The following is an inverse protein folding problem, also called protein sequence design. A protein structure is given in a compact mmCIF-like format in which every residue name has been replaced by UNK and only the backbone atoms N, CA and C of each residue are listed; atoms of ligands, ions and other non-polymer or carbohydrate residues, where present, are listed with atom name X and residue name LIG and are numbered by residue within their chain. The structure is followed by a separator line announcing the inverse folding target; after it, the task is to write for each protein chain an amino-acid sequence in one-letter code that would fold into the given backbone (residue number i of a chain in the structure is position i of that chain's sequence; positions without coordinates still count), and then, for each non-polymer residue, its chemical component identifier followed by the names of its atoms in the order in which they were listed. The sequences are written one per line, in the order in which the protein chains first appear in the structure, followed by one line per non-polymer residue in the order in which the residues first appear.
data_IF_246321888508
#
_entry.id   IF_246321888508
#
_cell.length_a   1.000
_cell.length_b   1.000
_cell.length_c   1.000
_cell.angle_alpha   90.00
_cell.angle_beta   90.00
_cell.angle_gamma   90.00
#
_symmetry.space_group_name_H-M   'P 1'
#
loop_
_entity.id
_entity.type
_entity.pdbx_description
1 polymer ?
#
# COMPACT_ATOMS: atom_id res chain seq x y z
N UNK A 1 20.84 14.47 -17.61
CA UNK A 1 20.09 14.62 -16.24
C UNK A 1 20.90 14.24 -15.05
N UNK A 2 21.20 15.56 -14.14
CA UNK A 2 21.42 15.52 -12.76
C UNK A 2 20.60 14.87 -11.39
N UNK A 3 21.27 13.65 -11.19
CA UNK A 3 20.55 13.35 -9.86
C UNK A 3 21.66 13.56 -9.06
N UNK A 4 21.36 14.30 -7.93
CA UNK A 4 21.75 14.80 -6.79
C UNK A 4 21.48 12.95 -5.38
N UNK A 5 22.46 12.26 -5.40
CA UNK A 5 22.70 11.27 -4.95
C UNK A 5 23.79 11.18 -4.03
N UNK A 6 23.05 11.18 -2.52
CA UNK A 6 23.78 10.89 -0.76
C UNK A 6 24.93 10.06 -0.38
N UNK A 7 25.64 9.81 -1.23
CA UNK A 7 26.28 8.41 -0.32
C UNK A 7 27.54 8.66 0.28
N UNK A 8 28.12 10.14 0.50
CA UNK A 8 28.73 10.76 1.77
C UNK A 8 27.93 11.13 2.96
N UNK A 9 26.22 11.15 2.48
CA UNK A 9 25.73 11.00 4.11
C UNK A 9 25.23 9.77 4.72
N UNK A 10 24.55 8.79 3.73
CA UNK A 10 24.61 7.56 4.48
C UNK A 10 26.02 6.61 4.88
N UNK A 11 27.25 7.06 4.49
CA UNK A 11 28.55 6.41 4.40
C UNK A 11 29.24 7.19 5.90
N UNK A 12 28.51 8.22 6.23
CA UNK A 12 29.11 9.30 7.28
C UNK A 12 28.04 8.56 8.74
N UNK A 13 28.96 7.73 9.28
CA UNK A 13 28.75 7.00 10.41
C UNK A 13 27.92 8.17 11.54
N UNK A 14 28.86 9.38 11.98
CA UNK A 14 28.56 9.89 12.41
C UNK A 14 27.38 10.78 12.58
N UNK A 15 26.52 11.54 11.42
CA UNK A 15 25.42 11.81 10.95
C UNK A 15 24.53 10.64 11.13
N UNK A 16 24.90 9.57 10.57
CA UNK A 16 23.18 8.89 11.03
C UNK A 16 23.45 8.25 12.53
N UNK A 17 24.50 8.43 13.50
CA UNK A 17 24.15 8.12 14.59
C UNK A 17 23.83 9.33 15.68
N UNK A 18 23.70 10.42 15.00
CA UNK A 18 23.10 11.88 15.16
C UNK A 18 21.74 11.83 14.70
N UNK A 19 21.42 11.35 13.90
CA UNK A 19 19.66 11.33 13.36
C UNK A 19 19.37 10.40 13.95
N UNK A 20 19.95 8.67 14.18
CA UNK A 20 19.18 7.55 15.21
C UNK A 20 19.16 8.38 16.41
N UNK A 21 20.11 8.93 17.20
CA UNK A 21 19.97 9.28 18.64
C UNK A 21 18.64 10.69 18.36
N UNK A 22 18.73 11.43 17.62
CA UNK A 22 17.56 12.56 17.38
C UNK A 22 16.04 11.59 17.31
N UNK A 23 15.89 10.66 16.47
CA UNK A 23 14.70 10.67 16.32
C UNK A 23 13.91 9.42 17.87
N UNK A 24 15.30 8.73 18.06
CA UNK A 24 14.86 8.05 19.23
C UNK A 24 14.69 8.81 20.48
N UNK A 25 15.05 10.31 20.63
CA UNK A 25 14.95 11.00 21.97
C UNK A 25 13.21 11.52 21.26
N UNK A 26 13.11 11.91 20.43
CA UNK A 26 12.31 12.74 20.17
C UNK A 26 10.49 11.35 19.80
N UNK A 27 10.97 10.26 19.56
CA UNK A 27 9.58 9.71 19.97
C UNK A 27 9.71 9.20 21.23
N UNK A 28 10.75 8.93 22.23
CA UNK A 28 10.36 8.71 23.73
C UNK A 28 10.08 9.74 24.11
N UNK A 29 9.80 11.09 24.12
CA UNK A 29 9.29 12.52 23.93
C UNK A 29 7.92 12.71 23.91
N UNK A 30 7.70 12.01 22.92
CA UNK A 30 6.12 12.36 22.03
C UNK A 30 5.88 10.45 22.27
N UNK A 31 6.16 10.01 22.57
CA UNK A 31 5.64 8.74 22.85
C UNK A 31 4.79 7.70 21.76
N UNK A 32 5.30 8.27 20.60
CA UNK A 32 5.18 7.31 18.95
C UNK A 32 6.42 7.79 17.96
N UNK A 33 6.68 7.19 17.14
CA UNK A 33 7.61 7.71 15.88
C UNK A 33 7.60 8.47 15.26
N UNK A 34 8.06 9.48 14.92
CA UNK A 34 8.68 10.78 14.35
C UNK A 34 8.66 10.70 13.02
N UNK A 35 8.49 11.94 12.13
CA UNK A 35 8.88 12.25 10.78
C UNK A 35 9.41 13.47 11.22
N UNK A 36 10.92 13.73 10.69
CA UNK A 36 11.20 14.60 10.75
C UNK A 36 11.74 15.59 9.08
N UNK A 37 11.76 17.22 9.30
CA UNK A 37 12.39 17.66 8.50
C UNK A 37 13.94 18.41 8.89
N UNK A 38 14.58 17.72 8.14
CA UNK A 38 15.79 18.92 9.12
C UNK A 38 16.88 19.29 7.78
N UNK A 39 17.47 20.29 8.05
CA UNK A 39 18.39 21.09 7.52
C UNK A 39 20.29 20.57 8.06
N UNK A 40 21.34 20.59 7.14
CA UNK A 40 22.80 20.46 7.77
C UNK A 40 23.34 21.25 6.85
N UNK A 41 24.53 21.93 7.78
CA UNK A 41 25.37 23.06 6.78
C UNK A 41 26.64 22.26 6.55
N UNK A 42 27.18 21.35 7.05
CA UNK A 42 28.42 20.62 7.18
C UNK A 42 28.99 20.56 8.59
N UNK A 43 28.38 21.41 9.54
CA UNK A 43 28.69 21.33 11.00
C UNK A 43 27.42 21.60 11.89
N UNK A 44 26.43 21.94 11.83
CA UNK A 44 25.45 22.10 12.53
C UNK A 44 24.14 21.34 12.19
N UNK A 45 23.19 20.35 12.95
CA UNK A 45 22.00 20.09 12.31
C UNK A 45 21.06 21.10 13.19
N UNK A 46 20.13 20.99 11.85
CA UNK A 46 18.85 22.01 12.25
C UNK A 46 17.57 21.30 12.02
N UNK A 47 17.32 21.33 13.03
CA UNK A 47 15.17 20.42 12.99
C UNK A 47 14.47 21.19 12.67
N UNK A 48 13.91 21.25 11.34
CA UNK A 48 12.60 22.52 10.84
C UNK A 48 11.67 22.20 11.52
N UNK A 49 11.59 21.10 11.62
CA UNK A 49 9.83 20.27 12.01
C UNK A 49 9.58 18.52 12.41
N UNK A 50 9.13 18.54 13.01
CA UNK A 50 9.15 17.18 13.89
C UNK A 50 7.29 17.34 14.06
N UNK A 51 6.76 16.08 13.11
CA UNK A 51 5.38 15.37 13.46
C UNK A 51 5.58 13.93 13.91
N UNK A 52 4.74 13.92 14.17
CA UNK A 52 4.10 12.46 14.88
C UNK A 52 3.77 12.07 13.41
N UNK A 53 4.42 10.06 13.34
CA UNK A 53 4.89 9.53 12.34
C UNK A 53 2.96 8.80 12.67
N UNK A 54 2.14 9.22 11.23
CA UNK A 54 0.73 8.91 11.76
C UNK A 54 0.91 7.06 10.98
N UNK A 55 0.73 6.69 12.81
CA UNK A 55 0.75 4.86 12.26
C UNK A 55 -0.15 4.66 10.72
N UNK A 56 -0.30 3.71 9.90
CA UNK A 56 -0.94 3.71 8.96
C UNK A 56 -2.47 2.67 10.11
N UNK A 57 -2.84 3.10 9.74
CA UNK A 57 -4.46 3.08 10.38
C UNK A 57 -4.75 1.57 10.36
N UNK A 58 -4.76 1.03 11.60
CA UNK A 58 -4.57 -0.29 11.99
C UNK A 58 -5.93 -0.77 11.80
N UNK A 59 -6.81 -0.40 10.68
CA UNK A 59 -8.14 -1.36 10.38
C UNK A 59 -7.76 -2.55 9.77
N UNK A 60 -8.20 -3.46 10.41
CA UNK A 60 -8.40 -4.84 9.84
C UNK A 60 -8.78 -5.04 8.48
N UNK A 61 -8.22 -5.33 7.36
CA UNK A 61 -8.35 -5.77 6.27
C UNK A 61 -9.91 -6.31 6.25
N UNK A 62 -10.71 -5.17 5.12
CA UNK A 62 -12.27 -5.96 4.33
C UNK A 62 -12.09 -7.12 3.97
N UNK A 63 -13.30 -7.82 4.41
CA UNK A 63 -13.86 -8.77 3.74
C UNK A 63 -14.03 -8.21 1.76
N UNK A 64 -13.74 -8.29 0.93
CA UNK A 64 -14.36 -8.65 -0.59
C UNK A 64 -14.81 -9.65 -1.27
N UNK A 65 -16.53 -8.93 -1.14
CA UNK A 65 -16.95 -10.21 -1.72
C UNK A 65 -16.91 -10.17 -3.34
N UNK A 66 -17.22 -11.55 -3.96
CA UNK A 66 -16.78 -11.63 -5.06
C UNK A 66 -17.90 -11.57 -6.04
N UNK A 67 -19.22 -12.29 -5.25
CA UNK A 67 -20.12 -12.16 -5.90
C UNK A 67 -21.16 -10.87 -6.12
N UNK A 68 -21.04 -10.16 -6.12
CA UNK A 68 -21.10 -8.13 -6.33
C UNK A 68 -21.99 -8.32 -7.74
N UNK A 69 -23.29 -7.80 -8.14
CA UNK A 69 -23.98 -7.44 -9.11
C UNK A 69 -23.36 -7.06 -9.91
N UNK A 70 -23.01 -6.63 -10.99
CA UNK A 70 -22.36 -5.62 -11.41
C UNK A 70 -22.59 -4.29 -11.65
N UNK A 71 -24.35 -3.70 -11.73
CA UNK A 71 -24.72 -2.55 -11.53
C UNK A 71 -24.97 -2.02 -10.35
N UNK A 72 -24.67 -2.39 -8.89
CA UNK A 72 -24.63 -2.30 -7.76
C UNK A 72 -22.80 -1.95 -7.64
N UNK A 73 -21.66 -2.50 -8.34
CA UNK A 73 -20.35 -1.69 -8.33
C UNK A 73 -20.29 -0.60 -9.15
N UNK A 74 -19.39 0.84 -8.60
CA UNK A 74 -19.56 1.96 -8.12
C UNK A 74 -18.00 2.00 -8.97
N UNK A 75 -17.02 1.52 -7.80
CA UNK A 75 -15.70 1.68 -8.72
C UNK A 75 -15.15 0.06 -8.03
N UNK A 76 -13.78 -0.17 -8.38
CA UNK A 76 -12.94 -1.23 -8.21
C UNK A 76 -11.34 -0.56 -7.93
N UNK A 77 -10.42 -1.14 -7.08
CA UNK A 77 -8.86 -0.55 -7.83
C UNK A 77 -8.55 -1.75 -7.11
N UNK A 78 -7.16 -1.74 -7.53
CA UNK A 78 -6.12 -3.32 -7.76
C UNK A 78 -4.80 -2.68 -7.10
N UNK A 79 -4.86 -1.68 -6.36
CA UNK A 79 -3.18 -0.95 -6.09
C UNK A 79 -3.23 0.09 -5.12
N UNK A 80 -2.25 0.27 -4.67
CA UNK A 80 -2.30 1.05 -3.00
C UNK A 80 -3.36 1.28 -2.67
N UNK A 81 -3.71 0.20 -2.21
CA UNK A 81 -5.23 0.20 -1.77
C UNK A 81 -4.26 -0.28 0.07
N UNK A 82 -4.70 0.80 1.07
CA UNK A 82 -5.00 0.79 2.38
C UNK A 82 -6.05 -0.42 2.94
N UNK A 83 -6.14 -0.65 4.51
CA UNK A 83 -7.17 -1.19 4.92
C UNK A 83 -7.98 -0.56 5.40
N UNK A 84 -9.42 -0.70 5.26
CA UNK A 84 -10.61 0.22 5.90
C UNK A 84 -12.28 -0.68 5.29
N UNK A 85 -12.63 -0.03 6.38
CA UNK A 85 -13.77 -0.53 5.89
C UNK A 85 -14.99 0.64 5.88
N UNK A 86 -15.45 1.43 5.20
CA UNK A 86 -16.12 2.64 5.07
C UNK A 86 -17.62 2.24 4.89
N UNK A 87 -19.02 2.43 5.86
CA UNK A 87 -19.95 1.77 5.53
C UNK A 87 -20.60 3.43 5.43
N UNK A 88 -22.19 3.15 4.75
CA UNK A 88 -23.09 3.72 5.21
C UNK A 88 -22.58 5.64 4.40
N UNK A 89 -21.86 5.47 3.06
CA UNK A 89 -21.72 6.70 2.59
C UNK A 89 -22.90 7.18 1.91
N UNK A 90 -23.53 8.23 1.96
CA UNK A 90 -24.95 9.14 1.52
C UNK A 90 -24.61 9.95 0.73
N UNK A 91 -23.12 10.77 0.18
CA UNK A 91 -23.49 11.34 -0.65
C UNK A 91 -21.75 11.02 -1.55
N UNK A 92 -21.83 11.41 -2.74
CA UNK A 92 -20.64 11.42 -3.50
C UNK A 92 -20.21 12.57 -4.12
N UNK A 93 -19.25 13.20 -4.04
CA UNK A 93 -19.12 14.31 -4.69
C UNK A 93 -17.76 14.07 -5.61
N UNK A 94 -18.63 14.41 -7.12
CA UNK A 94 -17.20 13.88 -8.21
C UNK A 94 -17.41 15.51 -9.19
N UNK A 95 -16.06 15.25 -9.19
CA UNK A 95 -15.49 15.84 -10.04
C UNK A 95 -15.00 15.45 -11.18
N UNK A 96 -16.19 15.49 -12.17
CA UNK A 96 -15.96 15.03 -13.71
C UNK A 96 -13.96 14.86 -15.02
N UNK A 97 -13.18 14.39 -14.58
CA UNK A 97 -11.76 14.37 -15.37
C UNK A 97 -11.85 15.46 -16.63
N UNK A 98 -12.67 14.63 -17.30
CA UNK A 98 -13.10 15.30 -19.23
C UNK A 98 -13.27 16.87 -18.74
N UNK A 99 -14.26 16.72 -18.23
CA UNK A 99 -14.79 18.18 -18.01
C UNK A 99 -14.04 19.31 -16.89
N UNK A 100 -13.31 19.12 -15.78
CA UNK A 100 -12.74 19.22 -15.45
C UNK A 100 -11.11 19.92 -16.11
N UNK A 101 -11.33 19.24 -17.10
CA UNK A 101 -9.53 19.69 -17.81
C UNK A 101 -9.49 20.18 -19.01
N UNK A 102 -11.38 20.68 -19.28
CA UNK A 102 -11.50 21.54 -20.93
C UNK A 102 -11.76 22.77 -19.92
N UNK A 103 -11.78 23.62 -18.67
CA UNK A 103 -11.90 24.39 -17.89
C UNK A 103 -10.31 25.12 -18.23
N UNK A 104 -10.45 26.28 -19.38
CA UNK A 104 -9.70 26.66 -19.75
C UNK A 104 -9.12 28.08 -18.45
N UNK A 105 -10.03 28.33 -17.51
CA UNK A 105 -9.64 29.56 -16.35
C UNK A 105 -9.25 29.10 -15.54
N UNK A 106 -7.77 29.73 -14.99
CA UNK A 106 -7.54 29.07 -13.23
C UNK A 106 -8.86 29.21 -12.77
N UNK A 107 -9.40 30.63 -12.76
CA UNK A 107 -10.70 30.96 -11.97
C UNK A 107 -11.67 29.73 -11.74
N UNK A 108 -12.01 29.25 -12.80
CA UNK A 108 -13.06 28.33 -12.47
C UNK A 108 -12.27 27.10 -12.28
N UNK A 109 -11.16 26.35 -12.50
CA UNK A 109 -10.48 25.66 -11.61
C UNK A 109 -10.63 25.63 -9.64
N UNK A 110 -9.95 27.34 -9.53
CA UNK A 110 -10.07 27.79 -8.00
C UNK A 110 -11.53 27.75 -7.81
N UNK A 111 -12.51 27.66 -8.40
CA UNK A 111 -14.17 28.01 -8.09
C UNK A 111 -14.77 26.62 -7.89
N UNK A 112 -14.24 25.40 -8.19
CA UNK A 112 -14.31 24.01 -8.15
C UNK A 112 -13.80 23.57 -6.76
N UNK A 113 -12.70 24.20 -6.46
CA UNK A 113 -12.16 24.10 -5.09
C UNK A 113 -12.87 24.72 -3.84
N UNK A 114 -13.13 26.12 -4.12
CA UNK A 114 -14.23 26.46 -2.98
C UNK A 114 -15.39 26.11 -3.02
N UNK A 115 -15.69 25.50 -3.66
CA UNK A 115 -17.00 24.80 -4.41
C UNK A 115 -17.30 23.83 -3.31
N UNK A 116 -16.34 22.75 -3.44
CA UNK A 116 -16.13 21.45 -2.49
C UNK A 116 -15.56 22.12 -1.64
N UNK A 117 -14.86 23.03 -0.48
CA UNK A 117 -15.13 23.76 0.27
C UNK A 117 -16.06 23.81 1.13
N UNK A 118 -17.22 24.89 0.26
CA UNK A 118 -18.83 24.81 0.84
C UNK A 118 -19.44 23.37 1.07
N UNK A 119 -19.17 22.63 -0.19
CA UNK A 119 -20.00 21.23 0.08
C UNK A 119 -19.55 20.46 1.71
N UNK A 120 -18.23 20.66 1.92
CA UNK A 120 -18.03 19.76 2.92
C UNK A 120 -18.24 20.29 4.34
N UNK A 121 -18.82 21.61 4.57
CA UNK A 121 -19.37 22.07 5.60
C UNK A 121 -20.61 21.88 5.34
N UNK A 122 -21.31 21.42 4.25
CA UNK A 122 -23.11 21.39 4.19
C UNK A 122 -23.19 19.96 4.24
N UNK A 123 -22.65 19.00 3.48
CA UNK A 123 -22.93 17.47 3.75
C UNK A 123 -22.22 16.91 4.97
N UNK A 124 -23.32 15.91 5.25
CA UNK A 124 -22.79 14.99 6.76
C UNK A 124 -21.33 14.33 6.67
N UNK A 125 -20.99 14.79 8.21
CA UNK A 125 -19.41 13.95 8.12
C UNK A 125 -19.52 12.88 8.22
N UNK A 126 -17.73 12.61 7.61
CA UNK A 126 -17.78 11.18 7.31
C UNK A 126 -19.07 10.26 6.59
N UNK A 127 -19.93 10.80 5.84
CA UNK A 127 -21.22 10.29 5.29
C UNK A 127 -20.55 10.76 3.88
N UNK A 128 -19.74 10.91 3.33
CA UNK A 128 -19.81 11.68 1.85
C UNK A 128 -18.31 11.30 1.32
N UNK A 129 -18.11 10.77 -0.02
CA UNK A 129 -16.65 10.65 -0.35
C UNK A 129 -16.17 11.85 -1.22
N UNK A 130 -15.22 11.97 -1.90
CA UNK A 130 -14.45 12.67 -3.12
C UNK A 130 -14.17 12.03 -3.81
N UNK A 131 -14.18 12.37 -5.68
CA UNK A 131 -13.79 11.58 -6.58
C UNK A 131 -13.53 12.60 -7.24
N UNK A 132 -12.34 13.05 -7.97
CA UNK A 132 -12.01 13.37 -8.99
C UNK A 132 -10.55 13.54 -9.55
N UNK A 133 -10.43 14.35 -10.68
CA UNK A 133 -9.28 14.33 -11.51
C UNK A 133 -7.59 14.27 -10.49
N UNK A 134 -6.68 13.75 -10.95
CA UNK A 134 -4.98 13.93 -10.74
C UNK A 134 -4.65 13.95 -8.89
N UNK A 135 -4.01 15.07 -8.81
CA UNK A 135 -2.70 14.95 -7.65
C UNK A 135 -4.17 16.75 -7.03
N UNK A 136 -4.88 16.28 -5.87
CA UNK A 136 -5.54 17.62 -5.09
C UNK A 136 -4.30 17.63 -3.85
N UNK A 137 -4.80 18.89 -3.72
CA UNK A 137 -3.86 19.59 -2.95
C UNK A 137 -2.41 20.60 -2.94
N UNK A 138 -2.07 20.75 -5.00
CA UNK A 138 -1.60 20.74 -5.44
C UNK A 138 -1.65 22.64 -5.54
N UNK A 139 -0.44 23.13 -4.82
CA UNK A 139 -0.53 24.86 -4.07
C UNK A 139 0.04 25.59 -5.42
N UNK A 140 0.60 24.66 -6.18
CA UNK A 140 1.29 25.34 -7.26
C UNK A 140 1.07 25.70 -8.44
N UNK A 141 0.28 24.68 -9.54
CA UNK A 141 -0.11 24.64 -10.66
C UNK A 141 -1.38 23.23 -10.11
N UNK A 142 -2.91 24.29 -10.88
CA UNK A 142 -4.53 24.01 -10.23
C UNK A 142 -4.51 23.02 -11.76
N UNK A 143 -3.57 22.93 -12.64
CA UNK A 143 -3.79 21.60 -13.87
C UNK A 143 -3.74 20.44 -13.11
N UNK A 144 -3.13 19.96 -12.40
CA UNK A 144 -2.48 18.51 -11.82
C UNK A 144 -3.46 18.30 -11.14
N UNK A 145 -4.70 18.61 -11.02
CA UNK A 145 -6.08 18.12 -10.07
C UNK A 145 -6.69 19.56 -9.02
N UNK A 146 -7.43 18.86 -8.39
CA UNK A 146 -8.16 20.04 -7.93
C UNK A 146 -7.74 20.59 -6.65
N UNK A 147 -7.81 22.22 -6.93
CA UNK A 147 -6.34 22.48 -5.69
C UNK A 147 -7.50 23.13 -4.31
N UNK A 148 -7.31 22.31 -3.27
CA UNK A 148 -7.92 22.27 -2.19
C UNK A 148 -7.17 22.07 -1.00
N UNK A 149 -7.16 22.77 0.42
CA UNK A 149 -6.51 22.57 1.86
C UNK A 149 -7.29 21.27 2.08
N UNK A 150 -6.29 20.83 3.05
CA UNK A 150 -7.13 19.95 4.04
C UNK A 150 -8.22 20.81 4.42
N UNK A 151 -8.28 21.90 5.30
CA UNK A 151 -9.57 21.98 5.56
C UNK A 151 -10.92 22.53 5.20
N UNK A 152 -10.42 22.45 3.72
CA UNK A 152 -11.26 22.47 2.75
C UNK A 152 -12.11 20.87 2.26
N UNK A 153 -11.66 19.69 2.96
CA UNK A 153 -11.96 18.13 2.95
C UNK A 153 -12.20 17.84 3.87
N UNK A 154 -12.08 18.05 5.17
CA UNK A 154 -11.79 17.69 6.56
C UNK A 154 -12.97 16.95 6.70
N UNK A 155 -14.40 17.07 6.62
CA UNK A 155 -15.37 16.30 6.77
C UNK A 155 -15.87 14.84 5.77
N UNK A 156 -14.78 14.98 4.91
CA UNK A 156 -14.92 13.57 3.80
C UNK A 156 -14.28 12.39 4.37
N UNK A 157 -15.44 11.25 3.98
CA UNK A 157 -14.86 10.05 4.69
C UNK A 157 -13.72 9.87 4.17
N UNK A 158 -13.56 9.88 2.29
CA UNK A 158 -12.61 9.57 1.43
C UNK A 158 -12.21 10.52 0.38
N UNK A 159 -11.50 10.10 0.18
CA UNK A 159 -10.06 11.18 -1.41
C UNK A 159 -10.71 10.07 -2.03
N UNK A 160 -10.79 9.88 -3.47
CA UNK A 160 -10.40 9.07 -4.48
C UNK A 160 -9.74 10.18 -5.44
N UNK A 161 -8.73 9.81 -5.94
CA UNK A 161 -8.10 10.55 -7.13
C UNK A 161 -8.07 9.99 -8.29
N UNK A 162 -8.49 10.48 -9.32
CA UNK A 162 -8.45 9.79 -10.64
C UNK A 162 -7.28 9.94 -11.54
N UNK A 163 -6.44 8.90 -11.43
CA UNK A 163 -5.56 8.98 -12.77
C UNK A 163 -5.97 8.36 -14.21
N UNK A 164 -7.17 9.17 -14.50
CA UNK A 164 -7.44 9.14 -16.05
C UNK A 164 -6.20 9.27 -17.18
N UNK A 165 -5.81 8.22 -18.09
CA UNK A 165 -4.62 8.51 -19.17
C UNK A 165 -5.63 9.75 -20.26
N UNK A 166 -4.45 10.38 -20.72
CA UNK A 166 -4.90 11.22 -21.78
C UNK A 166 -3.38 10.66 -22.48
N UNK A 167 -3.85 10.08 -23.75
CA UNK A 167 -2.93 9.40 -24.60
C UNK A 167 -1.77 9.20 -23.87
N UNK A 168 -0.74 9.61 -24.31
CA UNK A 168 0.69 9.29 -23.09
C UNK A 168 0.68 9.47 -21.86
N UNK A 169 0.17 10.67 -21.48
CA UNK A 169 0.40 11.25 -19.98
C UNK A 169 -0.73 10.29 -19.16
N UNK A 170 -0.09 9.89 -17.93
CA UNK A 170 -0.57 9.86 -16.81
C UNK A 170 -0.52 10.60 -15.59
N UNK A 171 -2.24 11.33 -15.01
CA UNK A 171 -1.86 12.36 -14.23
C UNK A 171 -1.18 11.71 -12.85
N UNK A 172 -0.22 12.93 -12.49
CA UNK A 172 0.46 12.60 -11.01
C UNK A 172 -0.42 12.01 -9.66
N UNK A 173 -0.20 11.38 -8.56
CA UNK A 173 -1.62 11.40 -7.36
C UNK A 173 -0.94 12.73 -6.11
N UNK A 174 -1.59 12.22 -5.39
CA UNK A 174 -0.82 12.58 -4.01
C UNK A 174 -0.41 11.60 -3.07
N UNK A 175 -0.17 10.71 -3.65
CA UNK A 175 0.52 9.45 -2.92
C UNK A 175 1.99 10.10 -2.24
N UNK A 176 2.40 9.80 -0.57
CA UNK A 176 3.30 10.18 -0.57
C UNK A 176 3.84 11.80 -0.12
N UNK A 177 2.85 12.24 -0.80
CA UNK A 177 2.77 14.05 -0.42
C UNK A 177 2.77 14.10 0.86
N UNK A 178 2.91 15.77 1.51
CA UNK A 178 2.47 16.36 2.97
C UNK A 178 1.38 16.13 2.70
N UNK A 179 0.13 16.44 1.72
CA UNK A 179 -1.31 16.10 1.21
C UNK A 179 -1.48 15.33 1.95
N UNK A 180 -1.10 14.51 1.49
CA UNK A 180 -1.24 13.22 1.35
C UNK A 180 -1.01 12.45 2.90
N UNK A 181 -0.15 12.91 3.48
CA UNK A 181 0.56 12.83 5.11
C UNK A 181 -1.31 13.54 5.75
N UNK A 182 -1.13 14.69 5.44
CA UNK A 182 -2.61 15.10 6.53
C UNK A 182 -3.99 14.51 6.49
N UNK A 183 -4.33 14.19 4.90
CA UNK A 183 -5.42 12.89 4.81
C UNK A 183 -5.12 11.81 5.85
N UNK A 184 -4.01 11.07 6.12
CA UNK A 184 -3.49 10.17 7.42
C UNK A 184 -3.77 10.46 8.20
N UNK A 185 -3.22 11.17 9.15
CA UNK A 185 -3.24 11.92 10.53
C UNK A 185 -4.75 12.31 10.29
N UNK A 186 -5.08 12.73 9.81
CA UNK A 186 -6.90 13.29 9.86
C UNK A 186 -7.64 12.01 9.49
N UNK A 187 -7.17 10.67 9.54
CA UNK A 187 -8.20 9.40 9.40
C UNK A 187 -9.52 9.60 8.04
N UNK A 188 -8.81 10.17 7.11
CA UNK A 188 -9.41 10.83 5.94
C UNK A 188 -8.51 9.40 4.69
N UNK A 189 -9.56 8.60 4.42
CA UNK A 189 -8.99 7.23 3.95
C UNK A 189 -8.73 7.75 2.54
N UNK A 190 -7.58 7.69 1.60
CA UNK A 190 -7.28 7.63 0.40
C UNK A 190 -6.83 6.45 -0.74
N UNK A 191 -7.11 6.79 -1.68
CA UNK A 191 -7.14 5.83 -2.77
C UNK A 191 -7.07 6.24 -4.25
N UNK A 192 -5.93 5.73 -4.87
CA UNK A 192 -5.86 5.69 -6.38
C UNK A 192 -6.81 5.08 -6.86
N UNK A 193 -7.22 5.88 -8.20
CA UNK A 193 -7.81 4.81 -9.00
C UNK A 193 -7.44 4.96 -10.46
N UNK A 194 -7.35 3.66 -10.97
CA UNK A 194 -6.75 3.60 -12.41
C UNK A 194 -8.05 3.35 -13.49
N UNK A 195 -8.26 4.15 -13.73
CA UNK A 195 -10.26 3.07 -14.13
C UNK A 195 -9.57 3.05 -15.89
N UNK A 196 -8.76 3.20 -16.54
CA UNK A 196 -8.22 2.48 -17.55
C UNK A 196 -7.08 1.12 -17.81
N UNK A 197 -7.30 0.64 -16.35
CA UNK A 197 -6.87 -0.91 -16.09
C UNK A 197 -7.86 -1.81 -16.34
N UNK A 198 -6.57 -2.99 -17.44
CA UNK A 198 -7.58 -3.88 -17.30
C UNK A 198 -8.52 -4.54 -15.91
N UNK A 199 -9.72 -4.43 -16.00
CA UNK A 199 -10.55 -5.59 -14.77
C UNK A 199 -10.89 -4.51 -13.49
N UNK A 200 -10.62 -3.36 -13.68
CA UNK A 200 -11.00 -1.66 -12.92
C UNK A 200 -12.41 -1.31 -13.31
N UNK A 201 -13.30 -1.73 -12.56
CA UNK A 201 -14.69 -0.94 -12.74
C UNK A 201 -14.93 0.56 -12.47
N UNK A 202 -15.15 1.40 -13.20
CA UNK A 202 -15.31 2.48 -13.13
C UNK A 202 -16.62 3.18 -13.73
N UNK A 203 -17.78 3.37 -12.23
CA UNK A 203 -19.26 3.06 -13.05
C UNK A 203 -19.74 5.00 -13.24
N UNK A 204 -19.17 5.16 -14.46
CA UNK A 204 -19.40 6.28 -15.23
C UNK A 204 -20.86 7.01 -15.32
N UNK A 205 -21.42 5.79 -15.76
CA UNK A 205 -22.87 5.87 -15.97
C UNK A 205 -23.75 6.30 -14.42
N UNK A 206 -23.11 5.58 -13.81
CA UNK A 206 -24.07 6.38 -12.35
C UNK A 206 -23.78 7.23 -11.88
N UNK A 207 -22.29 7.62 -12.17
CA UNK A 207 -22.27 8.78 -11.36
C UNK A 207 -22.51 10.11 -12.49
N UNK A 208 -22.70 10.34 -13.58
CA UNK A 208 -23.17 11.05 -14.98
C UNK A 208 -24.54 10.69 -15.06
N UNK A 209 -25.31 9.92 -14.88
CA UNK A 209 -26.58 9.79 -14.49
C UNK A 209 -27.32 10.08 -13.30
N UNK A 210 -27.17 9.89 -12.28
CA UNK A 210 -27.81 10.16 -10.89
C UNK A 210 -27.92 11.53 -11.02
N UNK A 211 -29.08 12.41 -10.32
CA UNK A 211 -29.47 13.74 -10.29
C UNK A 211 -28.17 14.26 -9.64
N UNK A 212 -28.31 15.75 -9.48
CA UNK A 212 -27.01 16.28 -9.40
C UNK A 212 -27.48 17.47 -8.19
N UNK A 213 -27.03 17.23 -7.19
CA UNK A 213 -27.99 18.36 -6.23
C UNK A 213 -26.81 19.72 -6.10
N UNK A 214 -25.78 19.86 -6.88
CA UNK A 214 -24.76 21.37 -7.16
C UNK A 214 -25.90 22.39 -6.59
N UNK A 215 -26.53 22.42 -7.90
CA UNK A 215 -27.20 23.84 -7.71
C UNK A 215 -28.49 23.86 -6.19
N UNK A 216 -28.79 23.38 -5.98
CA UNK A 216 -29.81 22.66 -4.74
C UNK A 216 -28.55 23.42 -3.54
N UNK A 217 -27.38 22.83 -3.26
CA UNK A 217 -26.92 23.07 -2.43
C UNK A 217 -25.77 24.04 -2.13
N UNK A 218 -25.83 24.61 -3.42
CA UNK A 218 -24.67 25.59 -4.09
C UNK A 218 -25.14 26.56 -5.22
N UNK A 219 -26.01 27.62 -4.79
CA UNK A 219 -26.41 28.21 -6.18
C UNK A 219 -25.93 28.94 -6.65
N UNK A 220 -25.24 29.27 -6.19
CA UNK A 220 -23.67 30.17 -6.58
C UNK A 220 -22.85 29.42 -7.80
N UNK A 221 -22.89 28.27 -7.45
CA UNK A 221 -21.71 27.46 -8.14
C UNK A 221 -22.97 26.77 -9.11
N UNK A 222 -23.61 26.90 -9.44
CA UNK A 222 -24.89 26.14 -10.75
C UNK A 222 -24.10 25.71 -12.13
N UNK A 223 -23.50 26.72 -12.51
CA UNK A 223 -22.68 26.90 -13.37
C UNK A 223 -21.73 25.87 -13.73
N UNK A 224 -21.02 25.29 -12.84
CA UNK A 224 -19.81 24.15 -12.60
C UNK A 224 -20.34 22.38 -12.64
N UNK A 225 -22.20 22.65 -12.61
CA UNK A 225 -22.97 21.32 -12.96
C UNK A 225 -22.08 20.62 -13.74
N UNK A 226 -21.91 20.83 -14.99
CA UNK A 226 -21.19 20.01 -15.45
C UNK A 226 -19.59 19.23 -15.25
N UNK A 227 -19.52 19.81 -14.53
CA UNK A 227 -17.65 19.90 -13.95
C UNK A 227 -17.94 18.57 -12.39
N UNK A 228 -18.63 19.27 -11.94
CA UNK A 228 -18.97 19.34 -10.22
C UNK A 228 -20.54 18.81 -10.16
N UNK A 229 -20.13 17.76 -9.60
CA UNK A 229 -21.78 17.11 -9.24
C UNK A 229 -21.91 16.54 -7.81
N UNK A 230 -23.00 16.85 -7.16
CA UNK A 230 -22.85 16.22 -5.82
C UNK A 230 -24.17 14.88 -5.88
N UNK A 231 -24.30 13.77 -5.69
CA UNK A 231 -25.19 12.58 -5.56
C UNK A 231 -25.21 12.48 -4.46
N UNK A 232 -26.42 12.36 -3.96
CA UNK A 232 -27.56 11.98 -2.88
C UNK A 232 -27.83 10.43 -3.42
N UNK A 233 -26.93 9.44 -2.70
CA UNK A 233 -26.64 8.00 -2.83
C UNK A 233 -28.05 7.36 -2.90
N UNK A 234 -28.61 7.61 -1.38
CA UNK A 234 -30.09 7.18 -1.05
C UNK A 234 -31.30 7.48 -2.10
N UNK A 235 -31.27 8.66 -2.41
CA UNK A 235 -32.32 9.25 -3.46
C UNK A 235 -32.17 8.83 -4.67
N UNK A 236 -30.93 8.60 -4.96
CA UNK A 236 -30.70 7.79 -6.58
C UNK A 236 -30.89 6.53 -6.61
N UNK A 237 -30.72 5.48 -5.67
CA UNK A 237 -30.89 4.21 -5.27
C UNK A 237 -31.94 3.55 -4.57
N UNK A 238 -33.46 4.48 -4.49
CA UNK A 238 -34.36 3.67 -3.80
C UNK A 238 -34.12 3.57 -2.30
N UNK A 239 -32.94 4.13 -1.45
CA UNK A 239 -33.06 4.11 0.04
C UNK A 239 -31.25 3.44 0.13
N UNK A 240 -30.60 3.07 -1.00
CA UNK A 240 -29.37 2.45 -0.26
C UNK A 240 -28.18 3.26 -0.67
N UNK A 241 -27.27 2.90 0.65
CA UNK A 241 -26.18 3.54 0.75
C UNK A 241 -24.66 3.55 0.01
N UNK A 242 -23.97 3.71 -0.18
CA UNK A 242 -22.79 3.12 -0.89
C UNK A 242 -21.76 2.66 0.17
N UNK A 243 -21.08 1.48 0.35
CA UNK A 243 -19.94 0.90 1.28
C UNK A 243 -18.87 0.87 0.19
N UNK A 244 -17.61 1.25 1.14
CA UNK A 244 -16.47 1.20 0.45
C UNK A 244 -15.39 0.05 1.43
N UNK A 245 -15.15 -0.67 0.59
CA UNK A 245 -14.06 -2.27 1.17
C UNK A 245 -12.73 -2.10 1.09
N UNK A 246 -11.51 -1.86 1.55
CA UNK A 246 -10.21 -1.71 1.44
C UNK A 246 -9.53 -2.90 1.98
N UNK A 247 -8.63 -3.86 1.34
CA UNK A 247 -8.48 -4.77 1.65
C UNK A 247 -6.66 -4.55 1.01
N UNK A 248 -5.93 -4.37 2.03
CA UNK A 248 -4.26 -4.03 1.54
C UNK A 248 -3.19 -5.32 1.51
N UNK A 249 -4.27 -6.64 1.99
CA UNK A 249 -3.67 -7.55 1.55
C UNK A 249 -3.43 -8.43 0.21
N UNK A 250 -4.82 -7.88 -0.18
CA UNK A 250 -5.19 -8.07 -1.49
C UNK A 250 -4.95 -7.30 -2.99
N UNK A 251 -4.43 -5.85 -2.22
CA UNK A 251 -4.66 -4.96 -2.94
C UNK A 251 -5.81 -4.83 -3.64
N UNK A 252 -7.02 -5.02 -3.14
CA UNK A 252 -8.02 -5.16 -3.51
C UNK A 252 -8.92 -3.53 -3.03
N UNK A 253 -9.36 -2.82 -3.67
CA UNK A 253 -10.71 -1.86 -2.99
C UNK A 253 -12.12 -2.11 -4.24
N UNK A 254 -13.15 -1.91 -3.01
CA UNK A 254 -14.19 -2.43 -4.13
C UNK A 254 -15.51 -1.00 -3.59
N UNK A 255 -15.91 -0.78 -3.85
CA UNK A 255 -16.90 0.42 -3.86
C UNK A 255 -18.35 -0.12 -4.55
N UNK A 256 -19.38 -0.61 -3.21
CA UNK A 256 -20.58 -1.03 -4.16
C UNK A 256 -22.16 -0.19 -3.30
N UNK A 257 -23.09 -0.72 -3.92
CA UNK A 257 -23.85 -0.41 -3.46
C UNK A 257 -24.48 -1.36 -2.55
N UNK A 258 -25.06 -0.64 -0.95
CA UNK A 258 -25.50 -1.98 0.33
C UNK A 258 -27.21 -1.28 0.77
N UNK A 259 -28.12 -2.21 1.08
CA UNK A 259 -29.08 -1.34 2.31
C UNK A 259 -28.64 -0.89 3.09
N UNK A 260 -29.49 0.36 3.43
CA UNK A 260 -29.40 1.00 4.27
C UNK A 260 -29.39 0.03 6.05
N UNK A 261 -28.17 0.14 6.88
CA UNK A 261 -28.42 -0.28 7.57
C UNK A 261 -28.08 -2.50 7.69
N UNK A 262 -28.23 -2.57 6.51
CA UNK A 262 -27.12 -3.90 6.61
C UNK A 262 -25.92 -3.76 7.37
N UNK A 263 -26.02 -4.80 8.44
CA UNK A 263 -24.69 -5.35 8.76
C UNK A 263 -24.02 -6.09 8.20
N UNK A 264 -23.16 -5.63 7.11
CA UNK A 264 -21.94 -6.57 6.26
C UNK A 264 -21.47 -6.67 7.51
N UNK A 265 -20.01 -8.31 7.01
CA UNK A 265 -19.32 -8.21 7.52
C UNK A 265 -18.56 -7.54 8.43
N UNK A 266 -18.36 -6.44 9.56
CA UNK A 266 -17.59 -5.77 9.71
C UNK A 266 -16.30 -6.63 9.87
N UNK A 267 -15.66 -6.20 9.41
CA UNK A 267 -14.25 -6.87 9.96
C UNK A 267 -14.12 -6.51 11.85
N UNK A 268 -13.68 -7.49 12.38
CA UNK A 268 -13.65 -7.42 14.13
C UNK A 268 -12.63 -6.76 14.05
N UNK A 269 -12.90 -5.69 15.26
CA UNK A 269 -10.71 -4.88 15.67
C UNK A 269 -10.62 -6.34 16.18
N UNK A 270 -9.72 -7.24 15.90
CA UNK A 270 -8.88 -8.01 16.60
C UNK A 270 -8.31 -7.52 17.72
N UNK A 271 -8.80 -7.73 18.77
CA UNK A 271 -8.68 -7.52 20.07
C UNK A 271 -7.51 -8.18 20.50
N UNK A 272 -6.41 -8.51 20.08
CA UNK A 272 -5.50 -8.97 20.19
C UNK A 272 -4.57 -7.66 19.74
N UNK A 273 -4.19 -7.28 21.32
CA UNK A 273 -3.39 -6.22 21.33
C UNK A 273 -2.09 -7.46 21.13
N UNK A 274 -1.01 -8.03 20.45
CA UNK A 274 -0.46 -8.18 19.78
C UNK A 274 0.31 -7.19 18.94
N UNK A 275 0.90 -6.62 19.49
CA UNK A 275 1.99 -5.51 18.20
C UNK A 275 2.55 -6.47 17.43
N UNK A 276 1.46 -6.66 15.99
CA UNK A 276 2.16 -6.62 14.98
C UNK A 276 2.45 -5.56 14.22
N UNK A 277 3.66 -5.30 14.39
CA UNK A 277 4.44 -4.48 13.42
C UNK A 277 4.19 -4.52 11.78
N UNK A 278 4.46 -4.06 11.50
CA UNK A 278 4.08 -3.83 10.07
C UNK A 278 4.74 -4.91 9.26
N UNK A 279 4.37 -6.19 8.96
CA UNK A 279 5.13 -7.36 8.97
C UNK A 279 6.33 -7.26 7.93
N UNK A 280 7.46 -6.98 8.23
CA UNK A 280 8.58 -6.56 7.53
C UNK A 280 9.18 -7.35 6.66
N UNK A 281 9.70 -6.83 5.19
CA UNK A 281 9.27 -8.26 3.99
C UNK A 281 10.19 -9.29 4.14
N UNK A 282 11.21 -9.46 5.37
CA UNK A 282 12.08 -10.41 5.71
C UNK A 282 10.89 -11.31 6.73
N UNK A 283 10.32 -10.70 7.42
CA UNK A 283 9.70 -11.38 8.44
C UNK A 283 8.54 -12.52 7.79
N UNK A 284 7.84 -12.23 7.29
CA UNK A 284 7.21 -12.94 5.86
C UNK A 284 7.82 -14.24 5.60
N UNK A 285 8.76 -13.55 4.62
CA UNK A 285 9.79 -14.69 3.91
C UNK A 285 10.89 -15.60 4.94
N UNK A 286 11.36 -15.29 6.04
CA UNK A 286 11.75 -16.14 6.91
C UNK A 286 10.52 -17.59 7.39
N UNK A 287 9.68 -16.87 7.68
CA UNK A 287 8.59 -17.84 7.60
C UNK A 287 7.96 -18.61 7.21
N UNK A 288 8.21 -18.31 5.72
CA UNK A 288 8.40 -19.18 4.43
C UNK A 288 9.26 -19.93 4.34
N UNK A 289 10.81 -19.83 4.69
CA UNK A 289 11.53 -20.35 5.23
C UNK A 289 11.61 -21.73 5.80
N UNK A 290 10.76 -21.39 7.23
CA UNK A 290 10.98 -22.02 8.43
C UNK A 290 9.69 -23.18 7.81
N UNK A 291 9.04 -22.64 6.71
CA UNK A 291 7.55 -23.54 6.36
C UNK A 291 8.08 -24.93 5.52
N UNK A 292 9.03 -23.69 3.93
CA UNK A 292 9.64 -24.97 3.54
C UNK A 292 10.74 -26.03 4.52
N UNK A 293 10.75 -25.54 5.48
CA UNK A 293 12.26 -26.56 6.40
C UNK A 293 10.96 -27.88 6.90
N UNK A 294 10.12 -27.19 7.29
CA UNK A 294 9.30 -28.30 7.81
C UNK A 294 8.34 -29.06 7.40
N UNK A 295 8.15 -28.72 6.07
CA UNK A 295 7.70 -29.51 5.25
C UNK A 295 8.23 -30.30 3.98
N UNK A 296 9.84 -30.19 4.36
CA UNK A 296 11.00 -31.34 3.75
C UNK A 296 10.99 -32.25 4.16
N UNK A 297 11.20 -33.57 3.48
CA UNK A 297 11.17 -34.66 3.87
C UNK A 297 13.27 -35.24 3.85
N UNK A 298 13.21 -35.07 4.63
CA UNK A 298 15.44 -34.93 4.57
C UNK A 298 16.05 -36.09 3.84
N UNK A 299 15.04 -37.94 4.41
CA UNK A 299 15.13 -38.79 3.49
C UNK A 299 15.05 -39.06 2.25
N UNK A 300 13.66 -38.39 1.81
CA UNK A 300 13.40 -38.61 0.50
C UNK A 300 14.60 -37.58 -0.38
N UNK A 301 14.79 -36.57 0.15
CA UNK A 301 15.74 -35.56 -0.61
C UNK A 301 17.17 -35.79 -0.46
N UNK A 302 17.49 -36.44 0.25
CA UNK A 302 18.85 -36.35 0.80
C UNK A 302 19.86 -35.17 1.52
N UNK A 303 18.48 -34.42 2.39
CA UNK A 303 19.09 -33.55 3.23
C UNK A 303 19.61 -33.37 4.41
N UNK A 304 20.92 -32.78 4.53
CA UNK A 304 21.23 -33.01 5.92
C UNK A 304 20.54 -32.00 6.87
N UNK A 305 20.71 -31.27 6.28
CA UNK A 305 20.78 -29.66 6.73
C UNK A 305 19.92 -28.52 6.01
N UNK A 306 19.33 -27.88 6.27
CA UNK A 306 19.06 -26.49 5.51
C UNK A 306 18.99 -25.29 6.48
N UNK A 307 19.55 -23.93 5.87
CA UNK A 307 19.45 -22.91 6.16
C UNK A 307 19.21 -22.02 5.55
N UNK A 308 18.78 -20.68 6.43
CA UNK A 308 18.91 -19.31 5.45
C UNK A 308 19.60 -18.01 6.21
N UNK A 309 20.27 -17.52 4.99
CA UNK A 309 20.85 -16.64 4.97
C UNK A 309 20.69 -15.35 4.49
N UNK A 310 21.77 -14.33 3.88
CA UNK A 310 21.23 -13.11 3.41
C UNK A 310 20.24 -12.26 4.28
N UNK A 311 19.88 -11.08 2.90
CA UNK A 311 18.83 -10.26 3.63
C UNK A 311 17.67 -10.43 4.16
N UNK A 312 17.10 -11.79 3.94
CA UNK A 312 16.08 -12.85 5.04
C UNK A 312 16.49 -12.82 6.27
N UNK A 313 17.83 -13.48 6.42
CA UNK A 313 18.45 -13.68 7.66
C UNK A 313 18.53 -12.19 8.55
N UNK A 314 18.95 -11.82 7.92
CA UNK A 314 19.76 -10.16 8.20
C UNK A 314 18.54 -8.92 8.88
N UNK A 315 17.15 -9.30 8.38
CA UNK A 315 15.98 -8.72 8.82
C UNK A 315 16.52 -7.08 7.57
N UNK A 316 17.13 -7.39 6.58
CA UNK A 316 16.99 -6.20 5.26
C UNK A 316 16.19 -6.37 4.20
N UNK A 317 15.91 -7.39 4.11
CA UNK A 317 14.80 -8.09 2.93
C UNK A 317 14.18 -7.02 2.59
N UNK A 318 14.19 -6.25 1.36
CA UNK A 318 12.97 -5.49 0.66
C UNK A 318 12.11 -5.93 -0.35
N UNK A 319 11.51 -5.63 -1.19
CA UNK A 319 9.88 -6.09 -1.55
C UNK A 319 10.36 -6.70 -2.86
N UNK A 320 12.05 -6.37 -3.44
CA UNK A 320 12.60 -6.87 -4.41
C UNK A 320 13.18 -8.42 -3.97
N UNK A 321 13.58 -8.50 -2.85
CA UNK A 321 14.44 -9.38 -2.26
C UNK A 321 14.25 -11.25 -2.53
N UNK A 322 15.04 -11.97 -2.89
CA UNK A 322 14.65 -13.51 -2.79
C UNK A 322 14.89 -13.82 -1.35
N UNK A 323 14.82 -14.99 -1.25
CA UNK A 323 15.00 -16.09 -0.12
C UNK A 323 16.07 -16.57 -0.46
N UNK A 324 17.46 -16.33 0.20
CA UNK A 324 18.63 -17.20 -0.39
C UNK A 324 18.40 -18.13 1.07
N UNK A 325 18.48 -19.71 0.27
CA UNK A 325 18.54 -20.75 0.97
C UNK A 325 19.93 -21.62 0.56
N UNK A 326 20.70 -22.61 1.78
CA UNK A 326 21.57 -23.41 1.87
C UNK A 326 21.12 -24.82 2.22
N UNK A 327 21.43 -25.62 1.57
CA UNK A 327 21.26 -27.12 1.36
C UNK A 327 22.31 -27.46 1.51
N UNK A 328 22.59 -28.49 2.50
CA UNK A 328 23.61 -29.68 2.98
C UNK A 328 23.15 -30.99 2.24
N UNK A 329 23.49 -31.15 0.95
CA UNK A 329 22.93 -32.19 0.72
C UNK A 329 23.83 -33.30 0.23
N UNK A 330 23.42 -34.59 1.06
CA UNK A 330 24.23 -36.04 0.77
C UNK A 330 22.69 -37.16 0.60
N UNK A 331 22.61 -37.18 -0.89
CA UNK A 331 21.99 -37.73 -1.66
C UNK A 331 22.59 -38.47 -3.23
N UNK A 332 21.83 -38.95 -4.25
CA UNK A 332 21.96 -39.28 -5.26
C UNK A 332 21.68 -38.49 -5.88
N UNK A 333 22.05 -38.26 -7.19
CA UNK A 333 21.61 -37.51 -8.51
C UNK A 333 20.18 -37.50 -8.74
N UNK A 334 19.29 -38.04 -8.70
CA UNK A 334 17.70 -38.34 -8.96
C UNK A 334 17.60 -37.59 -7.16
N UNK A 335 17.37 -37.91 -6.31
CA UNK A 335 17.32 -37.12 -5.01
C UNK A 335 17.73 -35.92 -5.09
N UNK A 336 18.27 -35.00 -6.13
CA UNK A 336 18.99 -34.11 -6.09
C UNK A 336 18.08 -32.80 -6.92
N UNK A 337 17.63 -34.04 -8.43
CA UNK A 337 16.93 -33.18 -8.75
C UNK A 337 15.63 -33.05 -8.81
N UNK A 338 15.22 -34.27 -7.65
CA UNK A 338 13.44 -34.23 -6.94
C UNK A 338 13.38 -32.66 -6.20
N UNK A 339 14.92 -32.71 -5.31
CA UNK A 339 14.71 -31.68 -4.08
C UNK A 339 14.61 -30.42 -5.26
N UNK A 340 15.58 -30.03 -6.25
CA UNK A 340 15.60 -28.85 -7.03
C UNK A 340 13.90 -28.33 -7.42
N UNK A 341 13.33 -29.32 -8.22
CA UNK A 341 12.26 -29.49 -8.54
C UNK A 341 10.98 -29.55 -7.83
N UNK A 342 11.00 -29.81 -6.42
CA UNK A 342 10.31 -29.00 -5.30
C UNK A 342 10.63 -27.88 -5.06
N UNK A 343 12.07 -27.27 -4.90
CA UNK A 343 12.09 -26.07 -4.32
C UNK A 343 11.45 -25.07 -6.00
N UNK A 344 11.65 -25.14 -6.88
CA UNK A 344 11.30 -24.70 -7.56
C UNK A 344 9.90 -24.27 -7.91
N UNK A 345 9.22 -25.16 -7.28
CA UNK A 345 7.71 -25.64 -6.83
C UNK A 345 6.96 -24.73 -6.05
N UNK A 346 7.81 -24.22 -4.92
CA UNK A 346 7.84 -23.44 -4.12
C UNK A 346 8.11 -21.74 -4.39
N UNK A 347 9.27 -22.20 -4.63
CA UNK A 347 9.96 -20.55 -5.55
C UNK A 347 8.85 -19.85 -6.26
N UNK A 348 8.64 -20.55 -7.29
CA UNK A 348 7.38 -19.84 -7.87
C UNK A 348 5.96 -19.28 -7.61
N UNK A 349 6.03 -20.59 -6.87
CA UNK A 349 4.33 -20.00 -5.75
C UNK A 349 4.57 -18.77 -4.43
N UNK A 350 5.61 -18.84 -4.06
CA UNK A 350 6.44 -17.78 -3.73
C UNK A 350 6.54 -16.48 -3.94
N UNK A 351 7.00 -16.38 -5.78
CA UNK A 351 7.25 -15.45 -6.42
C UNK A 351 5.63 -14.97 -6.67
N UNK A 352 4.94 -15.53 -6.97
CA UNK A 352 3.49 -14.59 -6.94
C UNK A 352 2.79 -13.96 -6.09
N UNK A 353 3.04 -15.15 -4.21
CA UNK A 353 2.58 -14.53 -3.30
C UNK A 353 3.13 -13.10 -2.85
N UNK A 354 4.91 -13.15 -3.93
CA UNK A 354 5.28 -11.76 -3.53
C UNK A 354 4.78 -10.84 -4.02
N UNK A 355 4.61 -10.80 -5.75
CA UNK A 355 4.31 -9.87 -6.31
C UNK A 355 2.44 -9.70 -5.76
N UNK A 356 1.40 -10.42 -5.38
CA UNK A 356 0.39 -9.88 -4.73
C UNK A 356 0.47 -8.94 -3.61
N UNK A 357 1.81 -9.44 -3.03
CA UNK A 357 2.06 -8.46 -1.48
C UNK A 357 2.77 -7.17 -2.07
N UNK A 358 3.49 -7.13 -2.87
CA UNK A 358 4.71 -6.10 -3.50
C UNK A 358 4.47 -5.46 -4.10
N UNK A 359 3.83 -6.29 -5.41
CA UNK A 359 3.78 -5.65 -6.86
C UNK A 359 5.13 -5.77 -7.46
N UNK A 360 6.11 -7.11 -6.93
CA UNK A 360 7.38 -6.91 -7.92
C UNK A 360 7.22 -8.55 -8.43
N UNK A 361 7.78 -8.70 -9.91
CA UNK A 361 7.33 -10.15 -10.17
C UNK A 361 8.56 -10.51 -10.48
N UNK A 362 8.97 -11.44 -10.00
CA UNK A 362 10.54 -12.61 -9.88
C UNK A 362 9.78 -13.46 -10.40
N UNK A 363 10.42 -14.36 -11.45
CA UNK A 363 10.43 -15.59 -11.89
C UNK A 363 10.73 -16.90 -10.76
N UNK A 364 11.42 -16.69 -9.86
CA UNK A 364 12.08 -17.70 -8.95
C UNK A 364 12.28 -16.80 -7.73
N UNK A 365 11.27 -16.78 -6.36
CA UNK A 365 11.63 -16.09 -5.75
C UNK A 365 12.47 -16.81 -4.68
N UNK A 366 12.90 -18.04 -4.71
CA UNK A 366 14.13 -19.04 -3.92
C UNK A 366 14.92 -18.90 -4.53
N UNK A 367 16.71 -18.31 -4.23
CA UNK A 367 17.89 -18.56 -4.60
C UNK A 367 18.25 -19.94 -3.87
N UNK A 368 18.30 -21.00 -4.55
CA UNK A 368 19.04 -21.93 -3.80
C UNK A 368 20.26 -22.16 -4.35
N UNK A 369 20.79 -22.70 -3.57
CA UNK A 369 22.61 -23.27 -2.74
C UNK A 369 22.78 -24.36 -2.45
N UNK A 370 23.14 -25.45 -3.16
CA UNK A 370 23.68 -26.90 -2.65
C UNK A 370 25.20 -27.26 -2.78
N UNK A 371 25.35 -27.68 -1.32
CA UNK A 371 26.67 -28.09 -1.24
C UNK A 371 26.71 -29.09 -0.66
N UNK A 372 27.63 -29.88 -0.59
CA UNK A 372 27.99 -31.35 -0.51
C UNK A 372 28.81 -31.66 0.58
N UNK A 373 29.14 -32.50 1.20
CA UNK A 373 30.51 -32.73 2.09
C UNK A 373 31.75 -32.13 1.67
N UNK A 374 31.95 -32.81 0.65
CA UNK A 374 33.50 -32.19 -0.27
C UNK A 374 33.50 -30.73 -0.28
N UNK A 375 32.41 -29.79 -0.65
CA UNK A 375 32.25 -28.03 -0.46
C UNK A 375 32.68 -27.44 0.38
N UNK A 376 32.05 -28.47 1.13
CA UNK A 376 32.29 -28.13 3.02
C UNK A 376 33.71 -28.27 3.42
N UNK A 377 34.25 -29.42 3.36
CA UNK A 377 35.55 -29.69 3.65
C UNK A 377 36.73 -28.91 2.70
N UNK A 378 36.38 -28.21 1.43
CA UNK A 378 36.90 -27.50 1.13
C UNK A 378 36.81 -25.89 1.38
N UNK A 379 35.90 -26.02 1.97
CA UNK A 379 35.83 -23.84 2.56
C UNK A 379 35.27 -23.25 1.43
N UNK A 380 34.08 -24.19 -0.09
CA UNK A 380 33.78 -22.97 -1.09
C UNK A 380 32.97 -22.17 -0.76
N UNK A 381 32.86 -20.97 -1.50
CA UNK A 381 32.27 -19.99 -1.14
C UNK A 381 30.63 -19.54 -0.11
N UNK A 382 29.81 -20.57 -0.85
CA UNK A 382 28.54 -20.82 0.17
C UNK A 382 28.52 -21.94 0.95
N UNK A 383 29.81 -22.68 0.81
CA UNK A 383 29.29 -23.62 2.12
C UNK A 383 30.58 -22.87 3.67
N UNK A 384 31.25 -22.10 3.29
CA UNK A 384 31.93 -21.33 4.01
C UNK A 384 30.90 -20.18 5.37
N UNK A 385 29.76 -20.53 4.53
CA UNK A 385 28.70 -19.55 5.75
C UNK A 385 28.17 -20.99 6.83
N UNK A 386 28.18 -21.53 6.55
CA UNK A 386 27.81 -22.77 7.57
C UNK A 386 28.57 -22.64 9.31
N UNK A 387 29.54 -22.14 8.66
CA UNK A 387 30.60 -22.25 10.51
C UNK A 387 31.45 -20.45 10.23
N UNK A 388 31.08 -19.66 9.55
CA UNK A 388 31.68 -17.80 9.42
C UNK A 388 31.07 -17.71 10.59
N UNK A 389 32.55 -17.08 11.07
CA UNK A 389 32.65 -15.95 12.50
C UNK A 389 31.57 -14.42 12.27
N UNK A 390 31.59 -14.69 11.14
CA UNK A 390 31.27 -13.26 10.55
C UNK A 390 29.76 -13.52 9.78
N UNK A 391 28.56 -13.09 9.77
CA UNK A 391 27.36 -13.66 9.63
C UNK A 391 27.32 -15.32 8.75
N UNK A 392 27.19 -15.76 10.24
CA UNK A 392 27.07 -17.55 9.39
C UNK A 392 25.26 -17.38 8.93
N UNK A 393 25.05 -18.38 7.94
CA UNK A 393 23.74 -18.83 8.12
C UNK A 393 23.02 -19.72 9.30
N UNK A 394 21.63 -19.39 8.95
CA UNK A 394 20.81 -19.67 10.20
C UNK A 394 20.56 -21.10 9.85
N UNK A 395 20.43 -22.02 10.34
CA UNK A 395 20.05 -23.45 10.21
C UNK A 395 18.83 -23.27 10.46
N UNK A 396 17.64 -23.74 9.76
CA UNK A 396 16.45 -23.99 10.12
C UNK A 396 15.88 -25.83 10.72
N UNK A 397 14.93 -25.76 11.54
CA UNK A 397 15.08 -27.06 12.14
C UNK A 397 14.22 -27.56 11.01
N UNK A 398 14.50 -29.09 10.63
CA UNK A 398 13.98 -30.03 9.96
C UNK A 398 13.14 -31.06 10.94
N UNK A 399 11.54 -31.42 10.92
CA UNK A 399 10.82 -32.49 10.99
C UNK A 399 11.46 -33.27 10.65
N UNK A 400 12.53 -34.32 11.71
CA UNK A 400 12.82 -35.96 11.64
C UNK A 400 11.78 -36.45 11.94
N UNK A 401 11.12 -36.29 12.88
CA UNK A 401 10.37 -37.09 13.37
C UNK A 401 8.95 -37.06 12.69
N UNK A 402 8.17 -37.43 11.46
CA UNK A 402 7.05 -37.43 10.97
C UNK A 402 6.50 -38.47 11.41
N UNK A 403 5.72 -38.44 12.94
CA UNK A 403 4.52 -39.16 13.42
C UNK A 403 3.44 -39.23 12.61
#
# INVERSE_FOLDING_TARGET
ELVATFPGLSDNTIFVEQMRNILELLEDQLGTPVDVEFAHDGQSFYLLQCRPQSRADESAPAPIPKDVPSDDVIFTADRHVSNGWIPDITHIVYVDPDRYSQLTGREDMLAVARTIGKLNKLLPRRRFILLGPGRWGSRGDVTLGVSVTYADISGTAMLIEIAMRRGDYVPDLSFGTHFFQDLVESRIRYLPLYPDEDGVVFNRRFLLGAPNLLATLAPDAERLSDTLRVIDVPAATNGRVLRVLLNAELDEALAMLVDAGEEGDRPEPTTETSERKPMQYWQWRLRMAERIASDLEPDRFGVQALYVFGSTKNATAGPGSDIDLLVHFRGTDEQRRELVHWMEGWGRCLSEMNFLRTGYRTDNLLDLHIVTDEDIAAGDSFAAKIDAITDPARKLPLDKDGA
#
